data_IF_600966722347
#
_entry.id   IF_600966722347
#
_cell.length_a   1.000
_cell.length_b   1.000
_cell.length_c   1.000
_cell.angle_alpha   90.00
_cell.angle_beta   90.00
_cell.angle_gamma   90.00
#
_symmetry.space_group_name_H-M   'P 1'
#
loop_
_entity.id
_entity.type
_entity.pdbx_description
1 polymer ?
#
# COMPACT_ATOMS: atom_id res chain seq x y z
N UNK A 1 -2.88 -2.48 -12.65
CA UNK A 1 -3.13 -1.56 -11.31
C UNK A 1 -1.96 -2.27 -10.51
N UNK A 2 -1.64 -1.38 -9.49
CA UNK A 2 -0.63 -1.95 -8.40
C UNK A 2 -0.89 -0.79 -7.38
N UNK A 3 -1.12 -1.89 -6.16
CA UNK A 3 -1.20 -1.14 -4.47
C UNK A 3 -0.04 -0.83 -4.32
N UNK A 4 -0.09 0.14 -3.15
CA UNK A 4 1.03 1.09 -3.02
C UNK A 4 1.13 0.98 -1.56
N UNK A 5 1.71 0.21 -0.50
CA UNK A 5 2.46 0.85 0.96
C UNK A 5 2.96 1.74 1.04
N UNK A 6 3.01 1.49 2.37
CA UNK A 6 3.48 2.92 2.97
C UNK A 6 5.20 3.43 2.96
N UNK A 7 5.95 2.02 2.98
CA UNK A 7 7.33 2.56 2.76
C UNK A 7 7.83 3.24 1.56
N UNK A 8 7.12 2.86 0.42
CA UNK A 8 7.54 3.23 -1.07
C UNK A 8 6.89 5.00 -0.67
N UNK A 9 5.55 5.19 -0.33
CA UNK A 9 5.10 6.66 0.16
C UNK A 9 6.15 7.38 0.32
N UNK A 10 6.41 6.81 1.58
CA UNK A 10 7.42 7.99 2.53
C UNK A 10 8.71 8.18 1.69
N UNK A 11 9.08 6.89 0.72
CA UNK A 11 10.28 6.98 0.31
C UNK A 11 10.25 8.08 -0.87
N UNK A 12 9.36 7.64 -1.75
CA UNK A 12 9.34 9.00 -3.02
C UNK A 12 9.35 10.29 -2.63
N UNK A 13 9.03 10.53 -1.29
CA UNK A 13 8.80 12.20 -1.28
C UNK A 13 9.79 12.50 0.24
N UNK A 14 10.17 11.64 0.32
CA UNK A 14 11.42 12.19 0.99
C UNK A 14 12.59 11.47 0.75
N UNK A 15 13.91 12.88 -0.01
CA UNK A 15 14.72 12.76 -0.58
C UNK A 15 16.02 11.85 0.48
N UNK A 16 15.62 12.19 1.51
CA UNK A 16 16.49 11.67 2.81
C UNK A 16 16.04 10.27 3.08
N UNK A 17 15.19 9.51 2.56
CA UNK A 17 15.31 8.13 2.75
C UNK A 17 16.07 7.55 1.95
N UNK A 18 16.37 6.20 2.95
CA UNK A 18 17.72 5.32 1.98
C UNK A 18 17.10 4.80 1.28
N UNK A 19 15.48 4.53 0.61
CA UNK A 19 14.89 3.76 -0.32
C UNK A 19 14.12 4.89 -1.62
N UNK A 20 15.10 5.89 -1.32
CA UNK A 20 14.10 7.16 -2.01
C UNK A 20 14.63 6.30 -3.44
N UNK A 21 15.98 6.61 -4.14
CA UNK A 21 16.59 6.51 -5.44
C UNK A 21 16.24 5.36 -6.27
N UNK A 22 15.96 4.29 -5.57
CA UNK A 22 14.89 2.55 -5.98
C UNK A 22 14.08 3.03 -6.09
N UNK A 23 13.01 3.66 -5.12
CA UNK A 23 11.53 3.90 -5.64
C UNK A 23 11.43 4.29 -6.56
N UNK A 24 12.00 6.10 -7.06
CA UNK A 24 12.06 6.93 -7.19
C UNK A 24 12.16 5.77 -9.17
N UNK A 25 13.31 4.93 -9.32
CA UNK A 25 13.68 3.88 -10.34
C UNK A 25 12.37 3.29 -10.05
N UNK A 26 11.81 2.64 -9.65
CA UNK A 26 10.79 1.50 -9.96
C UNK A 26 9.09 2.62 -10.55
N UNK A 27 8.74 3.85 -9.87
CA UNK A 27 7.98 4.47 -10.20
C UNK A 27 8.23 4.89 -11.46
N UNK A 28 9.04 5.37 -11.72
CA UNK A 28 9.81 5.68 -13.57
C UNK A 28 9.45 4.26 -14.72
N UNK A 29 9.48 3.05 -13.89
CA UNK A 29 9.14 1.49 -14.97
C UNK A 29 7.74 1.89 -14.82
N UNK A 30 6.97 2.03 -13.93
CA UNK A 30 5.57 1.31 -14.21
C UNK A 30 4.80 2.61 -14.82
N UNK A 31 4.13 1.29 -15.40
CA UNK A 31 2.70 1.96 -16.43
C UNK A 31 1.84 2.11 -15.97
N UNK A 32 1.07 1.22 -14.92
CA UNK A 32 -0.13 0.15 -14.57
C UNK A 32 -0.40 1.93 -13.28
N UNK A 33 -1.87 2.46 -13.62
CA UNK A 33 -2.46 3.04 -12.53
C UNK A 33 -1.80 2.58 -11.08
N UNK A 34 -1.29 3.31 -10.20
CA UNK A 34 -1.67 3.32 -8.64
C UNK A 34 -2.59 3.65 -7.64
N UNK A 35 -2.53 2.72 -7.35
CA UNK A 35 -4.09 2.69 -5.88
C UNK A 35 -3.24 3.05 -4.47
N UNK A 36 -3.87 3.37 -3.51
CA UNK A 36 -3.74 3.16 -2.26
C UNK A 36 -4.94 3.03 -0.84
N UNK A 37 -5.06 2.82 0.22
CA UNK A 37 -5.63 2.66 0.81
C UNK A 37 -5.42 4.19 1.92
N UNK A 38 -6.75 4.43 2.31
CA UNK A 38 -6.96 5.47 3.77
C UNK A 38 -5.51 5.09 4.78
N UNK A 39 -5.80 3.95 5.59
CA UNK A 39 -4.47 3.83 6.66
C UNK A 39 -3.45 3.80 5.83
N UNK A 40 -2.94 3.67 5.03
CA UNK A 40 -1.51 3.67 4.01
C UNK A 40 -1.21 4.90 3.94
N UNK A 41 -2.63 5.62 3.68
CA UNK A 41 -2.29 7.32 3.44
C UNK A 41 -2.02 8.11 5.11
N UNK A 42 -2.74 7.65 6.03
CA UNK A 42 -2.75 8.38 6.92
C UNK A 42 -1.26 8.06 7.76
N UNK A 43 -0.60 6.46 7.51
CA UNK A 43 0.45 6.55 7.91
C UNK A 43 2.09 7.01 7.04
N UNK A 44 1.33 7.23 5.53
CA UNK A 44 2.55 7.87 5.25
C UNK A 44 2.86 9.21 5.58
N UNK A 45 1.66 10.06 5.56
CA UNK A 45 1.61 11.50 6.03
C UNK A 45 2.17 11.74 7.59
N UNK A 46 1.87 10.97 8.35
CA UNK A 46 2.54 10.68 9.83
C UNK A 46 3.88 10.45 9.64
N UNK A 47 4.18 9.56 9.04
CA UNK A 47 5.76 9.51 8.67
C UNK A 47 6.26 10.67 8.03
N UNK A 48 6.13 11.75 7.11
CA UNK A 48 6.84 12.26 6.36
C UNK A 48 6.42 13.54 7.20
N UNK A 49 6.25 13.85 8.32
CA UNK A 49 5.46 15.13 9.25
C UNK A 49 4.74 15.71 8.62
N UNK A 50 3.58 16.16 9.46
CA UNK A 50 2.62 17.81 8.80
C UNK A 50 3.29 18.49 8.68
N UNK A 51 2.91 19.47 7.79
CA UNK A 51 2.98 20.52 7.13
C UNK A 51 4.83 20.56 6.64
N UNK A 52 5.09 19.02 5.83
CA UNK A 52 6.43 19.21 5.60
C UNK A 52 6.26 19.50 4.20
N UNK A 53 7.21 19.68 3.14
CA UNK A 53 7.49 19.23 1.81
C UNK A 53 7.08 18.44 1.34
N UNK A 54 7.59 17.42 1.95
CA UNK A 54 7.25 15.58 1.42
C UNK A 54 5.77 15.56 1.46
N UNK A 55 5.05 15.74 2.91
CA UNK A 55 3.65 16.24 3.01
C UNK A 55 2.83 16.78 1.43
N UNK A 56 3.24 18.10 1.18
CA UNK A 56 2.94 18.83 0.38
C UNK A 56 2.70 17.85 -0.78
N UNK A 57 3.88 17.32 -1.49
CA UNK A 57 3.99 16.68 -2.35
C UNK A 57 3.34 15.62 -2.54
N UNK A 58 3.22 14.67 -1.65
CA UNK A 58 2.46 13.19 -1.68
C UNK A 58 0.72 14.02 -1.72
N UNK A 59 0.21 15.19 -1.26
CA UNK A 59 -1.26 15.77 -1.53
C UNK A 59 -1.34 15.90 -2.54
N UNK A 60 -0.49 16.83 -3.93
CA UNK A 60 -0.87 17.03 -4.39
C UNK A 60 -0.68 15.85 -5.64
N UNK A 61 0.26 15.18 -5.58
CA UNK A 61 0.08 13.59 -6.21
C UNK A 61 -1.13 12.56 -6.21
N UNK A 62 -1.57 13.08 -5.14
CA UNK A 62 -3.21 12.24 -4.92
C UNK A 62 -3.80 13.73 -5.63
N UNK A 63 -4.64 14.69 -5.06
CA UNK A 63 -4.86 15.17 -5.69
C UNK A 63 -4.75 15.62 -7.45
N UNK A 64 -3.84 15.52 -7.86
CA UNK A 64 -3.06 15.72 -9.82
C UNK A 64 -3.62 13.95 -10.66
N UNK A 65 -4.02 13.00 -9.63
CA UNK A 65 -4.25 11.87 -9.93
C UNK A 65 -3.26 10.91 -10.05
N UNK A 66 -1.95 11.24 -9.61
CA UNK A 66 -1.02 10.14 -9.84
C UNK A 66 -1.41 9.04 -8.50
N UNK A 67 -2.01 8.46 -8.18
CA UNK A 67 -2.38 8.03 -6.57
C UNK A 67 -3.55 7.98 -6.86
N UNK A 68 -4.10 7.19 -7.05
CA UNK A 68 -5.82 6.73 -6.43
C UNK A 68 -6.28 6.53 -5.37
N UNK A 69 -7.44 6.39 -4.63
CA UNK A 69 -7.76 5.84 -3.51
C UNK A 69 -9.12 4.84 -3.52
N UNK A 70 -8.46 3.55 -2.65
CA UNK A 70 -9.69 2.98 -2.23
C UNK A 70 -10.17 2.79 -1.07
N UNK A 71 -11.56 2.83 -0.95
CA UNK A 71 -12.13 2.92 0.12
C UNK A 71 -12.64 1.75 1.29
N UNK A 72 -12.61 1.84 2.55
CA UNK A 72 -13.51 0.76 2.98
C UNK A 72 -15.37 1.26 2.78
N UNK A 73 -16.03 0.01 2.50
CA UNK A 73 -17.39 -0.08 3.58
C UNK A 73 -16.94 -1.36 4.62
N UNK A 74 -18.09 -1.21 5.00
CA UNK A 74 -18.52 -2.11 6.43
C UNK A 74 -18.45 -3.69 6.04
N UNK A 75 -18.61 -3.76 4.90
CA UNK A 75 -18.35 -5.05 5.02
C UNK A 75 -16.59 -5.51 4.69
N UNK A 76 -15.63 -4.58 4.07
CA UNK A 76 -14.79 -4.74 3.52
C UNK A 76 -13.53 -4.65 4.85
N UNK A 77 -14.23 -3.58 6.06
CA UNK A 77 -13.62 -3.45 7.00
C UNK A 77 -13.38 -4.23 7.93
N UNK A 78 -14.81 -5.33 8.12
CA UNK A 78 -14.85 -6.82 8.51
C UNK A 78 -14.12 -7.78 8.05
N UNK A 79 -14.05 -7.48 6.53
CA UNK A 79 -12.77 -8.56 5.79
C UNK A 79 -11.72 -8.49 6.22
N UNK A 80 -11.02 -6.82 6.81
CA UNK A 80 -9.77 -6.69 6.82
C UNK A 80 -9.80 -6.72 8.45
N UNK A 81 -10.72 -7.07 9.38
CA UNK A 81 -10.52 -7.57 10.85
C UNK A 81 -10.24 -8.85 10.73
N UNK A 82 -11.15 -9.60 10.26
CA UNK A 82 -10.63 -10.92 9.44
C UNK A 82 -9.18 -11.37 9.58
N UNK A 83 -8.48 -11.02 8.48
CA UNK A 83 -7.64 -11.17 7.83
C UNK A 83 -6.30 -10.52 8.95
N UNK A 84 -6.78 -9.50 9.97
CA UNK A 84 -5.64 -9.36 11.09
C UNK A 84 -5.83 -10.27 12.55
N UNK A 85 -6.60 -11.10 12.56
CA UNK A 85 -7.11 -12.28 13.35
C UNK A 85 -6.32 -13.09 12.69
N UNK A 86 -6.43 -13.63 11.38
CA UNK A 86 -6.17 -14.74 10.51
C UNK A 86 -4.63 -15.09 10.86
N UNK A 87 -3.79 -13.21 11.08
CA UNK A 87 -2.42 -13.37 10.75
C UNK A 87 -2.18 -12.98 12.39
N UNK A 88 -2.26 -13.61 13.16
CA UNK A 88 -1.71 -12.92 14.84
C UNK A 88 -0.85 -13.36 14.98
N UNK A 89 0.07 -14.83 14.55
CA UNK A 89 1.58 -14.85 14.34
C UNK A 89 2.77 -14.10 13.64
N UNK A 90 2.03 -13.70 12.89
CA UNK A 90 2.41 -12.76 12.00
C UNK A 90 1.94 -11.19 12.01
N UNK A 91 2.22 -10.54 12.74
CA UNK A 91 0.90 -8.98 13.07
C UNK A 91 1.03 -8.65 11.71
N UNK A 92 -0.44 -8.40 11.04
CA UNK A 92 -1.27 -7.69 10.51
C UNK A 92 -1.54 -6.36 10.82
N UNK A 93 -1.04 -5.23 10.40
CA UNK A 93 -1.77 -4.42 11.27
C UNK A 93 -2.98 -3.38 10.19
N UNK A 94 -3.77 -2.72 10.38
CA UNK A 94 -4.57 -2.18 9.66
C UNK A 94 -4.59 -1.63 8.30
N UNK A 95 -3.27 -1.24 8.25
CA UNK A 95 -2.65 -0.52 6.36
C UNK A 95 -2.16 -1.58 6.04
N UNK A 96 -1.68 -2.88 6.54
CA UNK A 96 -1.40 -3.65 5.71
C UNK A 96 -2.67 -4.80 5.13
N UNK A 97 -3.58 -4.20 6.05
CA UNK A 97 -4.92 -5.89 6.07
C UNK A 97 -5.42 -4.80 4.91
N UNK A 98 -6.02 -3.44 5.21
CA UNK A 98 -6.64 -2.64 3.86
C UNK A 98 -5.78 -2.71 2.27
N UNK A 99 -4.42 -3.01 2.55
CA UNK A 99 -3.91 -3.34 1.41
C UNK A 99 -4.56 -4.67 0.65
N UNK A 100 -4.66 -5.68 1.43
CA UNK A 100 -4.26 -7.40 1.08
C UNK A 100 -6.43 -7.21 0.70
N UNK A 101 -7.04 -6.72 1.42
CA UNK A 101 -8.06 -6.06 1.56
C UNK A 101 -8.96 -5.23 0.09
N UNK A 102 -8.09 -4.47 -0.32
CA UNK A 102 -8.12 -4.09 -1.47
C UNK A 102 -7.92 -4.74 -3.27
N UNK A 103 -7.05 -5.20 -2.79
CA UNK A 103 -6.44 -6.63 -3.57
C UNK A 103 -7.25 -7.65 -3.71
N UNK A 104 -8.04 -8.24 -3.22
CA UNK A 104 -8.90 -8.85 -2.68
C UNK A 104 -10.43 -8.23 -4.23
N UNK A 105 -10.82 -7.46 -3.84
CA UNK A 105 -11.83 -6.50 -3.71
C UNK A 105 -11.81 -6.07 -5.62
N UNK A 106 -10.45 -5.34 -6.03
CA UNK A 106 -10.19 -5.00 -7.05
C UNK A 106 -9.69 -5.99 -8.26
N UNK A 107 -9.52 -7.35 -7.61
CA UNK A 107 -8.69 -8.07 -8.57
C UNK A 107 -7.49 -8.20 -8.63
N UNK A 108 -6.66 -6.97 -8.20
CA UNK A 108 -4.95 -7.02 -8.31
C UNK A 108 -4.10 -7.84 -7.28
N UNK A 109 -2.93 -8.51 -7.56
CA UNK A 109 -2.03 -9.20 -6.34
C UNK A 109 -0.66 -8.32 -6.41
N UNK A 110 -1.07 -7.37 -7.33
CA UNK A 110 0.70 -6.58 -7.38
C UNK A 110 0.52 -5.47 -6.27
N UNK A 111 1.42 -5.33 -5.28
CA UNK A 111 2.14 -4.71 -4.35
C UNK A 111 3.39 -3.89 -4.76
N UNK A 112 3.69 -2.56 -4.91
CA UNK A 112 5.00 -1.83 -4.79
C UNK A 112 5.10 -1.23 -2.81
N UNK A 113 6.48 -2.21 -2.42
CA UNK A 113 6.60 -2.51 -0.95
C UNK A 113 8.18 -2.50 -0.99
N UNK A 114 8.52 -1.80 0.21
CA UNK A 114 9.69 -2.04 0.72
C UNK A 114 9.64 -3.22 1.75
N UNK A 115 8.42 -3.53 2.38
CA UNK A 115 9.14 -4.68 2.84
C UNK A 115 8.13 -6.34 2.39
N UNK A 116 9.29 -6.39 1.79
CA UNK A 116 9.29 -7.96 1.02
C UNK A 116 8.75 -8.88 1.80
N UNK A 117 8.85 -8.74 3.47
CA UNK A 117 8.80 -10.16 4.02
C UNK A 117 7.42 -10.17 4.36
N UNK A 118 6.55 -9.35 5.02
CA UNK A 118 5.35 -9.23 5.36
C UNK A 118 4.45 -9.67 4.03
N UNK A 119 4.96 -8.74 3.02
CA UNK A 119 3.94 -9.28 1.80
C UNK A 119 4.05 -10.79 0.83
N UNK A 120 5.26 -11.29 1.20
CA UNK A 120 5.91 -12.74 0.85
C UNK A 120 4.64 -13.18 1.79
N UNK A 121 4.56 -13.27 2.83
CA UNK A 121 3.82 -14.32 3.80
C UNK A 121 2.38 -13.92 3.46
N UNK A 122 1.73 -12.89 3.19
CA UNK A 122 0.00 -12.41 3.16
C UNK A 122 -0.40 -13.17 1.78
N UNK A 123 -1.67 -13.57 2.16
CA UNK A 123 -2.23 -13.98 0.85
C UNK A 123 -3.37 -13.49 0.36
N UNK A 124 -4.17 -13.42 -1.07
CA UNK A 124 -4.82 -12.60 -1.62
C UNK A 124 -5.99 -13.92 -1.87
N UNK A 125 -7.23 -13.85 -1.59
CA UNK A 125 -8.26 -14.43 -1.27
C UNK A 125 -8.68 -14.25 -3.24
N UNK A 126 -9.67 -15.47 -3.69
CA UNK A 126 -9.90 -15.35 -4.90
C UNK A 126 -10.73 -17.00 -4.79
N UNK A 127 -11.95 -16.46 -4.95
CA UNK A 127 -12.85 -17.53 -4.41
C UNK A 127 -12.54 -18.41 -3.09
N UNK A 128 -12.27 -19.56 -3.68
CA UNK A 128 -11.87 -20.23 -2.92
C UNK A 128 -10.53 -20.94 -2.36
N UNK A 129 -9.70 -19.97 -3.63
CA UNK A 129 -8.11 -20.47 -3.92
C UNK A 129 -7.62 -19.05 -2.89
N UNK A 130 -6.20 -19.26 -2.16
CA UNK A 130 -5.54 -17.87 -2.19
C UNK A 130 -4.03 -17.80 -2.85
N UNK A 131 -3.81 -16.74 -3.31
CA UNK A 131 -2.99 -16.48 -4.25
C UNK A 131 -1.92 -15.75 -3.76
N UNK A 132 -0.48 -16.04 -3.42
CA UNK A 132 0.86 -14.74 -3.07
C UNK A 132 0.78 -13.54 -4.37
N UNK A 133 0.89 -12.38 -3.34
CA UNK A 133 0.91 -11.33 -3.78
C UNK A 133 2.36 -11.19 -4.43
N UNK A 134 2.24 -10.03 -5.60
CA UNK A 134 3.56 -9.67 -6.67
C UNK A 134 3.85 -8.48 -6.19
N UNK A 135 5.66 -8.54 -5.27
CA UNK A 135 5.98 -7.23 -4.96
C UNK A 135 6.66 -6.84 -6.48
N UNK A 136 6.32 -5.69 -6.55
CA UNK A 136 6.40 -4.85 -7.69
C UNK A 136 8.37 -4.34 -6.94
N UNK A 137 9.60 -4.36 -7.37
CA UNK A 137 10.64 -3.85 -7.28
C UNK A 137 10.69 -2.86 -6.69
#
# INVERSE_FOLDING_TARGET
>A
MILVDTGPLVALFDPQDGQHARCVKTLKGVREPLITTIPVLTEAFHMLGPASIGSDRLRDFVVGGGLSLWFFEPATLTRAFELMESYADHPMDLADASLVTAAETLGTRRVFTIDRRDFETYKVRKGHRRHAMEIVP
#
